data_IF_997340726873
#
_entry.id   IF_997340726873
#
_cell.length_a   1.000
_cell.length_b   1.000
_cell.length_c   1.000
_cell.angle_alpha   90.00
_cell.angle_beta   90.00
_cell.angle_gamma   90.00
#
_symmetry.space_group_name_H-M   'P 1'
#
loop_
_entity.id
_entity.type
_entity.pdbx_description
1 polymer ?
#
# COMPACT_ATOMS: atom_id res chain seq x y z
N UNK A 1 10.75 16.66 5.66
CA UNK A 1 10.12 18.40 5.90
C UNK A 1 8.84 18.15 6.45
N UNK A 2 8.61 19.25 7.14
CA UNK A 2 6.84 19.17 8.07
C UNK A 2 6.30 19.89 6.63
N UNK A 3 5.06 19.06 6.16
CA UNK A 3 3.89 19.28 5.59
C UNK A 3 2.93 20.38 6.29
N UNK A 4 2.70 19.93 7.32
CA UNK A 4 2.46 21.20 8.77
C UNK A 4 2.07 22.25 8.52
N UNK A 5 3.86 22.44 8.69
CA UNK A 5 4.52 23.38 9.22
C UNK A 5 4.40 24.70 7.41
N UNK A 6 4.45 23.98 6.63
CA UNK A 6 4.32 24.47 5.13
C UNK A 6 2.67 24.87 4.66
N UNK A 7 1.79 24.09 4.44
CA UNK A 7 0.57 24.27 4.37
C UNK A 7 -0.60 23.95 5.07
N UNK A 8 -0.52 23.84 6.99
CA UNK A 8 -1.59 24.34 7.79
C UNK A 8 -2.37 22.60 8.06
N UNK A 9 -3.12 22.61 8.18
CA UNK A 9 -4.06 21.68 8.74
C UNK A 9 -5.41 21.73 7.67
N UNK A 10 -6.18 20.62 7.84
CA UNK A 10 -7.37 20.79 6.74
C UNK A 10 -8.21 21.89 7.93
N UNK A 11 -8.18 21.97 9.36
CA UNK A 11 -9.38 22.55 10.21
C UNK A 11 -8.28 24.25 9.98
N UNK A 12 -6.94 24.16 10.15
CA UNK A 12 -6.74 25.85 9.79
C UNK A 12 -5.32 25.76 8.81
N UNK A 13 -5.88 26.05 7.53
CA UNK A 13 -5.00 26.04 6.81
C UNK A 13 -4.16 27.17 6.19
N UNK A 14 -2.75 27.26 5.17
CA UNK A 14 -1.81 28.07 5.50
C UNK A 14 -2.29 29.54 4.64
N UNK A 15 -2.09 30.54 4.70
CA UNK A 15 -2.44 31.63 3.70
C UNK A 15 -1.68 30.89 2.66
N UNK A 16 -2.56 31.18 1.39
CA UNK A 16 -2.17 30.49 -0.21
C UNK A 16 -0.79 31.79 -0.22
N UNK A 17 -1.07 32.51 -0.03
CA UNK A 17 0.12 33.83 -0.67
C UNK A 17 1.58 33.37 -0.01
N UNK A 18 2.25 32.75 1.00
CA UNK A 18 2.96 32.19 1.11
C UNK A 18 3.55 31.01 0.57
N UNK A 19 3.27 30.39 -0.32
CA UNK A 19 3.18 28.93 -0.40
C UNK A 19 4.26 28.98 -1.47
N UNK A 20 4.01 29.77 -2.38
CA UNK A 20 5.24 29.82 -3.50
C UNK A 20 6.73 30.05 -2.48
N UNK A 21 7.00 31.13 -1.62
CA UNK A 21 7.84 31.45 -1.04
C UNK A 21 8.27 30.18 -0.26
N UNK A 22 7.34 29.14 0.55
CA UNK A 22 8.06 27.92 1.20
C UNK A 22 8.60 27.02 0.25
N UNK A 23 7.84 26.77 -1.27
CA UNK A 23 8.42 25.80 -2.38
C UNK A 23 9.79 26.32 -2.62
N UNK A 24 10.11 27.37 -2.46
CA UNK A 24 11.22 28.13 -3.09
C UNK A 24 12.42 27.71 -1.70
N UNK A 25 12.39 28.07 -0.60
CA UNK A 25 12.96 27.71 0.57
C UNK A 25 12.79 26.25 0.84
N UNK A 26 12.07 25.01 0.81
CA UNK A 26 12.22 24.07 0.14
C UNK A 26 13.00 23.47 -0.87
N UNK A 27 12.73 23.79 -1.70
CA UNK A 27 13.74 23.69 -3.32
C UNK A 27 14.97 23.88 -2.93
N UNK A 28 15.63 24.95 -2.53
CA UNK A 28 16.86 25.80 -2.23
C UNK A 28 18.01 24.91 -0.84
N UNK A 29 17.13 24.74 -0.40
CA UNK A 29 17.52 23.78 1.05
C UNK A 29 17.81 22.25 0.85
N UNK A 30 16.76 21.42 -0.13
CA UNK A 30 17.08 20.25 -0.63
C UNK A 30 18.30 20.17 -1.34
N UNK A 31 18.78 21.39 -2.21
CA UNK A 31 19.61 21.08 -3.49
C UNK A 31 21.02 21.46 -2.45
N UNK A 32 20.80 22.28 -1.25
CA UNK A 32 21.68 22.63 -0.42
C UNK A 32 22.61 21.35 0.58
N UNK A 33 21.37 20.57 0.83
CA UNK A 33 21.68 20.05 1.87
C UNK A 33 22.04 18.34 0.85
N UNK A 34 21.70 18.04 -0.25
CA UNK A 34 22.01 16.67 -1.18
C UNK A 34 23.06 17.17 -1.93
N UNK A 35 23.08 18.17 -2.54
CA UNK A 35 24.17 18.03 -3.64
C UNK A 35 23.42 17.73 -4.87
N UNK A 36 21.98 17.60 -4.98
CA UNK A 36 21.64 16.82 -6.32
C UNK A 36 20.90 18.25 -7.19
N UNK A 37 21.17 18.11 -8.15
CA UNK A 37 20.29 19.41 -8.97
C UNK A 37 18.95 18.72 -8.60
N UNK A 38 18.60 17.53 -8.96
CA UNK A 38 16.71 17.11 -8.93
C UNK A 38 16.44 16.69 -8.09
N UNK A 39 16.41 17.15 -6.44
CA UNK A 39 16.64 16.84 -5.13
C UNK A 39 15.22 15.88 -4.54
N UNK A 40 15.01 14.42 -4.49
CA UNK A 40 13.62 13.92 -3.41
C UNK A 40 13.64 14.87 -2.33
N UNK A 41 12.59 15.34 -2.12
CA UNK A 41 11.41 15.99 -1.42
C UNK A 41 10.55 15.35 -0.27
N UNK A 42 11.01 14.80 0.68
CA UNK A 42 9.68 14.07 0.99
C UNK A 42 9.12 14.88 2.13
N UNK A 43 8.01 15.33 1.75
CA UNK A 43 6.80 15.94 2.06
C UNK A 43 6.15 15.29 3.47
N UNK A 44 6.98 14.97 4.69
CA UNK A 44 6.13 14.10 6.04
C UNK A 44 4.42 15.04 5.90
N UNK A 45 3.79 14.15 5.98
CA UNK A 45 2.22 13.70 6.71
C UNK A 45 0.73 14.84 6.18
N UNK A 46 0.38 14.32 4.98
CA UNK A 46 -0.80 14.36 4.89
C UNK A 46 -1.69 14.82 5.84
N UNK A 47 -2.20 15.27 6.39
CA UNK A 47 -3.57 15.72 7.62
C UNK A 47 -5.10 15.22 6.83
N UNK A 48 -5.54 14.36 6.88
CA UNK A 48 -7.12 14.22 6.74
C UNK A 48 -6.95 13.18 4.82
N UNK A 49 -6.29 12.57 4.84
CA UNK A 49 -5.93 11.56 3.20
C UNK A 49 -7.57 10.97 3.67
N UNK A 50 -7.81 10.28 4.52
CA UNK A 50 -9.54 9.97 4.38
C UNK A 50 -11.21 10.57 4.31
N UNK A 51 -10.51 12.28 4.50
CA UNK A 51 -11.44 12.86 3.86
C UNK A 51 -12.55 12.79 2.86
N UNK A 52 -13.25 12.63 2.92
CA UNK A 52 -14.40 12.68 1.32
C UNK A 52 -15.26 14.01 1.19
N UNK A 53 -15.99 13.84 0.06
CA UNK A 53 -16.32 15.33 -0.21
C UNK A 53 -18.24 15.33 0.52
N UNK A 54 -18.71 16.06 0.64
CA UNK A 54 -18.47 17.75 0.51
C UNK A 54 -17.56 17.80 1.48
N UNK A 55 -16.33 18.40 1.11
CA UNK A 55 -14.82 19.17 2.03
C UNK A 55 -15.68 20.71 2.54
N UNK A 56 -15.37 20.94 3.74
CA UNK A 56 -15.25 22.03 4.26
C UNK A 56 -14.74 23.04 3.65
N UNK A 57 -14.65 24.87 3.55
CA UNK A 57 -14.10 25.88 2.83
C UNK A 57 -12.72 25.49 3.47
N UNK A 58 -12.51 25.04 4.72
CA UNK A 58 -10.88 25.31 5.28
C UNK A 58 -9.93 23.99 4.60
N UNK A 59 -10.85 22.56 3.94
CA UNK A 59 -10.07 21.71 3.99
C UNK A 59 -9.75 21.79 2.23
N UNK A 60 -11.15 22.23 1.63
CA UNK A 60 -10.93 22.71 0.03
C UNK A 60 -9.73 23.50 0.19
N UNK A 61 -9.07 25.07 0.66
CA UNK A 61 -7.80 25.26 0.68
C UNK A 61 -7.33 24.63 0.98
N UNK A 62 -7.15 24.12 2.02
CA UNK A 62 -5.80 23.07 2.42
C UNK A 62 -5.31 22.37 1.91
N UNK A 63 -6.51 21.64 0.77
CA UNK A 63 -6.25 20.94 -0.32
C UNK A 63 -5.37 21.37 -1.38
N UNK A 64 -6.01 22.60 -1.91
CA UNK A 64 -5.63 23.55 -2.75
C UNK A 64 -3.95 24.29 -2.59
N UNK A 65 -3.71 24.55 -1.70
CA UNK A 65 -2.42 24.43 -0.88
C UNK A 65 -1.19 23.36 -1.05
N UNK A 66 -2.05 22.49 -0.78
CA UNK A 66 -0.90 21.31 -0.56
C UNK A 66 -0.83 20.73 -2.74
N UNK A 67 -1.74 21.06 -3.37
CA UNK A 67 -1.71 20.86 -4.76
C UNK A 67 -0.50 22.04 -5.28
N UNK A 68 -0.61 23.55 -4.97
CA UNK A 68 -0.07 24.26 -5.03
C UNK A 68 1.82 24.30 -5.00
N UNK A 69 1.98 23.42 -3.65
CA UNK A 69 2.88 23.43 -3.21
C UNK A 69 3.87 22.85 -3.72
N UNK A 70 3.26 21.25 -4.32
CA UNK A 70 3.87 19.89 -4.93
C UNK A 70 4.06 20.50 -6.07
N UNK A 71 2.78 20.73 -7.08
CA UNK A 71 3.53 21.75 -8.34
C UNK A 71 4.41 22.50 -8.34
N UNK A 72 4.96 23.85 -7.89
CA UNK A 72 5.84 24.27 -7.52
C UNK A 72 6.93 23.75 -7.28
N UNK A 73 7.27 22.95 -6.15
CA UNK A 73 8.20 22.20 -5.84
C UNK A 73 8.49 21.56 -6.99
N UNK A 74 8.21 20.64 -8.12
CA UNK A 74 7.79 19.74 -9.29
C UNK A 74 8.30 20.67 -10.35
N UNK A 75 7.70 22.30 -10.61
CA UNK A 75 8.42 23.21 -11.53
C UNK A 75 9.97 23.63 -11.46
N UNK A 76 10.55 23.86 -9.89
CA UNK A 76 11.53 23.92 -9.67
C UNK A 76 12.43 22.73 -9.73
N UNK A 77 12.16 21.55 -10.55
CA UNK A 77 12.63 20.06 -10.37
C UNK A 77 13.08 19.26 -9.28
N UNK A 78 12.11 19.89 -8.13
CA UNK A 78 12.59 18.51 -7.39
C UNK A 78 11.55 17.86 -7.41
N UNK A 79 11.49 16.55 -6.64
CA UNK A 79 11.07 15.63 -6.92
C UNK A 79 9.81 15.06 -5.58
N UNK A 80 8.58 15.75 -5.65
CA UNK A 80 7.93 15.80 -4.11
C UNK A 80 7.67 14.68 -4.20
N UNK A 81 7.62 13.96 -2.75
CA UNK A 81 7.06 12.53 -1.99
C UNK A 81 6.25 12.44 -1.21
N UNK A 82 4.76 13.11 -0.99
CA UNK A 82 4.15 13.17 -0.58
C UNK A 82 3.81 11.63 0.66
N UNK A 83 4.26 12.02 1.80
CA UNK A 83 3.67 10.94 2.48
C UNK A 83 1.94 10.98 3.36
N UNK A 84 1.38 9.64 3.34
CA UNK A 84 -0.02 9.67 4.20
C UNK A 84 0.04 8.60 4.65
N UNK A 85 -0.14 9.02 5.97
CA UNK A 85 -0.18 7.85 7.50
C UNK A 85 -1.70 7.12 7.58
N UNK A 86 -2.56 7.62 6.55
CA UNK A 86 -4.04 6.86 6.52
C UNK A 86 -4.46 6.63 4.90
N UNK A 87 -5.22 5.78 4.74
CA UNK A 87 -5.83 5.52 3.56
C UNK A 87 -6.73 6.48 2.68
N UNK A 88 -6.00 7.16 1.85
CA UNK A 88 -6.51 8.34 0.77
C UNK A 88 -7.92 7.37 0.07
N UNK A 89 -8.80 8.67 0.99
CA UNK A 89 -10.39 8.24 -0.06
C UNK A 89 -10.65 8.89 -1.23
N UNK A 90 -10.43 7.92 -2.04
CA UNK A 90 -10.48 7.91 -3.47
C UNK A 90 -11.82 7.99 -4.16
N UNK A 91 -13.02 7.76 -3.67
CA UNK A 91 -14.38 8.12 -4.14
C UNK A 91 -14.81 9.66 -4.40
N UNK A 92 -15.55 9.19 -5.56
CA UNK A 92 -15.83 10.48 -5.97
C UNK A 92 -15.21 11.51 -6.56
N UNK A 93 -15.43 12.92 -6.61
CA UNK A 93 -14.59 13.82 -6.56
C UNK A 93 -13.17 13.81 -6.27
N UNK A 94 -13.11 13.55 -4.82
CA UNK A 94 -12.03 13.02 -4.21
C UNK A 94 -10.98 12.32 -5.00
N UNK A 95 -11.17 11.20 -5.76
CA UNK A 95 -10.10 10.52 -6.26
C UNK A 95 -9.86 11.77 -7.68
N UNK A 96 -10.12 12.72 -8.38
CA UNK A 96 -9.81 13.15 -9.37
C UNK A 96 -8.91 14.31 -8.66
N UNK A 97 -9.13 14.78 -7.77
CA UNK A 97 -7.93 15.19 -6.87
C UNK A 97 -6.66 14.38 -6.56
N UNK A 98 -6.73 13.23 -5.87
CA UNK A 98 -5.94 12.35 -5.80
C UNK A 98 -4.45 12.06 -7.28
N UNK A 99 -5.57 12.28 -8.63
CA UNK A 99 -5.14 11.89 -9.70
C UNK A 99 -4.04 13.08 -10.40
N UNK A 100 -4.73 14.71 -9.78
CA UNK A 100 -3.85 15.68 -9.81
C UNK A 100 -2.75 15.98 -9.08
N UNK A 101 -3.06 15.34 -7.93
CA UNK A 101 -1.55 15.33 -7.07
C UNK A 101 -0.47 14.66 -7.31
N UNK A 102 -0.63 13.60 -8.39
CA UNK A 102 -0.38 12.36 -9.04
C UNK A 102 0.76 13.05 -10.63
N UNK A 103 0.40 14.04 -10.87
CA UNK A 103 0.88 14.64 -12.21
C UNK A 103 2.31 15.67 -11.38
N UNK A 104 2.49 15.94 -10.13
CA UNK A 104 3.47 16.76 -9.67
C UNK A 104 4.09 15.89 -8.24
N UNK A 105 3.64 14.64 -7.91
CA UNK A 105 4.28 14.31 -6.58
C UNK A 105 4.18 12.44 -6.70
N UNK A 106 4.67 11.78 -6.18
CA UNK A 106 4.54 10.51 -5.77
C UNK A 106 3.90 10.59 -4.37
N UNK A 107 2.91 9.65 -4.33
CA UNK A 107 2.69 9.63 -2.94
C UNK A 107 2.96 7.76 -2.20
N UNK A 108 3.40 8.69 -1.22
CA UNK A 108 3.99 7.20 -0.08
C UNK A 108 3.04 7.12 0.46
N UNK A 109 2.55 5.42 0.69
CA UNK A 109 1.88 4.86 1.72
C UNK A 109 2.31 4.40 2.59
N UNK A 110 2.29 5.32 3.84
CA UNK A 110 3.00 4.53 5.00
C UNK A 110 1.94 3.25 5.87
N UNK A 111 2.57 2.04 5.82
CA UNK A 111 2.49 0.93 6.09
C UNK A 111 2.57 0.94 7.70
N UNK A 112 1.92 0.54 8.72
CA UNK A 112 1.84 0.33 9.93
C UNK A 112 1.03 -0.94 10.22
N UNK A 113 2.33 -1.65 10.31
CA UNK A 113 2.12 -3.38 10.73
C UNK A 113 2.43 -3.86 12.05
N UNK A 114 1.57 -4.64 13.20
CA UNK A 114 2.24 -5.14 14.40
C UNK A 114 3.11 -6.47 14.18
N UNK A 115 4.26 -6.15 15.13
CA UNK A 115 5.00 -7.24 14.89
C UNK A 115 4.59 -8.20 14.98
N UNK A 116 4.13 -8.01 16.82
CA UNK A 116 3.03 -9.56 17.23
C UNK A 116 2.00 -9.57 16.75
N UNK A 117 1.51 -8.98 15.39
CA UNK A 117 0.24 -9.95 14.61
C UNK A 117 1.14 -10.81 13.71
N UNK A 118 2.40 -10.17 13.31
CA UNK A 118 3.44 -10.90 11.85
C UNK A 118 3.80 -12.35 12.87
N UNK A 119 4.34 -12.30 13.59
CA UNK A 119 4.71 -13.50 14.62
C UNK A 119 4.36 -14.55 14.85
N UNK A 120 2.47 -14.62 15.09
CA UNK A 120 1.50 -15.26 15.60
C UNK A 120 1.30 -15.64 13.93
N UNK A 121 1.29 -14.87 12.50
CA UNK A 121 0.91 -15.82 11.66
C UNK A 121 2.21 -16.82 11.21
N UNK A 122 3.35 -16.87 11.93
CA UNK A 122 4.40 -17.40 11.59
C UNK A 122 5.21 -17.27 10.25
N UNK A 123 6.09 -17.67 9.78
CA UNK A 123 6.88 -16.97 8.49
C UNK A 123 6.03 -17.25 7.37
N UNK A 124 5.54 -18.13 6.92
CA UNK A 124 4.36 -18.09 5.57
C UNK A 124 3.59 -17.34 5.81
N UNK A 125 2.97 -17.40 6.67
CA UNK A 125 1.44 -16.54 7.30
C UNK A 125 1.73 -15.45 7.06
N UNK A 126 2.73 -14.79 7.51
CA UNK A 126 2.93 -13.33 7.65
C UNK A 126 3.71 -12.51 6.16
N UNK A 127 4.32 -13.56 5.73
CA UNK A 127 4.85 -13.05 4.77
C UNK A 127 3.48 -12.89 3.06
N UNK A 128 3.20 -13.71 2.92
CA UNK A 128 1.47 -13.46 2.69
C UNK A 128 0.75 -12.34 3.05
N UNK A 129 0.74 -12.17 4.52
CA UNK A 129 -0.19 -11.29 4.94
C UNK A 129 0.21 -9.47 4.84
N UNK A 130 1.64 -9.91 4.68
CA UNK A 130 2.62 -8.80 4.30
C UNK A 130 2.33 -8.20 3.07
N UNK A 131 2.66 -8.95 1.92
CA UNK A 131 2.44 -8.64 0.86
C UNK A 131 0.99 -8.15 0.37
N UNK A 132 -0.08 -9.02 0.69
CA UNK A 132 -1.23 -8.45 0.43
C UNK A 132 -1.87 -7.26 1.21
N UNK A 133 -1.07 -6.86 2.25
CA UNK A 133 -1.42 -5.64 3.16
C UNK A 133 -0.57 -4.51 2.19
N UNK A 134 0.66 -4.50 1.66
CA UNK A 134 1.20 -3.77 0.56
C UNK A 134 0.53 -3.08 -0.53
N UNK A 135 0.10 -4.89 -1.18
CA UNK A 135 -0.66 -4.40 -2.17
C UNK A 135 -2.12 -3.73 -2.24
N UNK A 136 -2.61 -3.62 -1.55
CA UNK A 136 -3.96 -3.43 -1.11
C UNK A 136 -4.04 -1.96 -0.69
N UNK A 137 -2.84 -1.35 0.09
CA UNK A 137 -2.39 -0.05 0.21
C UNK A 137 -2.32 0.58 -0.41
N UNK A 138 -1.76 0.08 -1.71
CA UNK A 138 -1.66 1.37 -3.35
C UNK A 138 -3.08 1.28 -4.16
N UNK A 139 -3.95 0.19 -3.63
CA UNK A 139 -5.08 -0.40 -4.52
C UNK A 139 -5.99 0.92 -5.48
N UNK A 140 -6.09 1.54 -4.07
CA UNK A 140 -7.49 2.27 -4.25
C UNK A 140 -6.68 3.46 -5.22
N UNK A 141 -5.69 4.08 -4.95
CA UNK A 141 -4.80 4.60 -5.90
C UNK A 141 -4.90 4.49 -7.54
N UNK A 142 -4.22 3.19 -7.84
CA UNK A 142 -4.53 2.03 -9.00
C UNK A 142 -5.53 2.25 -9.70
N UNK A 143 -7.05 2.00 -8.88
CA UNK A 143 -8.17 1.67 -9.04
C UNK A 143 -9.06 3.20 -9.44
N UNK A 144 -8.12 4.62 -9.65
CA UNK A 144 -8.64 5.60 -9.86
C UNK A 144 -8.09 6.03 -11.22
N UNK A 145 -7.08 4.99 -11.28
CA UNK A 145 -5.98 5.64 -12.57
C UNK A 145 -4.59 6.07 -12.30
N UNK A 146 -4.28 6.34 -10.64
CA UNK A 146 -2.99 6.84 -10.70
C UNK A 146 -1.67 5.75 -11.36
N UNK A 147 -1.16 6.32 -12.16
CA UNK A 147 0.09 5.22 -12.60
C UNK A 147 0.83 4.61 -11.05
N UNK A 148 1.39 3.50 -11.32
CA UNK A 148 1.68 2.74 -10.39
C UNK A 148 3.46 3.28 -10.01
N UNK A 149 4.21 4.14 -10.92
CA UNK A 149 5.43 4.59 -11.06
C UNK A 149 5.08 6.28 -10.44
N UNK A 150 4.08 6.49 -9.79
CA UNK A 150 3.59 7.49 -8.88
C UNK A 150 2.96 7.46 -7.55
N UNK A 151 3.51 6.06 -7.13
CA UNK A 151 2.85 5.03 -5.96
C UNK A 151 4.33 4.71 -5.36
N UNK A 152 4.41 5.22 -3.91
CA UNK A 152 5.24 4.21 -3.05
C UNK A 152 4.82 3.55 -1.94
N UNK A 153 5.93 2.83 -1.11
CA UNK A 153 5.35 2.22 0.38
C UNK A 153 6.59 2.71 1.10
N UNK A 154 6.09 2.98 2.47
CA UNK A 154 7.00 3.53 3.48
C UNK A 154 6.60 2.57 5.13
N UNK A 155 7.82 1.66 5.21
CA UNK A 155 7.37 0.66 6.26
C UNK A 155 8.42 1.56 7.40
N UNK A 156 7.80 0.70 8.64
CA UNK A 156 8.89 1.17 9.91
C UNK A 156 9.83 -0.17 10.41
N UNK A 157 10.79 0.26 11.18
CA UNK A 157 11.23 -0.81 12.05
C UNK A 157 11.35 -0.01 13.55
N UNK A 158 10.28 0.73 13.57
CA UNK A 158 10.42 1.50 15.05
C UNK A 158 10.11 0.57 15.96
N UNK A 159 10.48 0.66 17.43
CA UNK A 159 10.15 -0.08 18.42
C UNK A 159 8.64 0.30 19.04
N UNK A 160 8.20 1.09 18.97
CA UNK A 160 7.09 1.20 19.32
C UNK A 160 5.68 0.81 19.01
N UNK A 161 3.98 1.37 19.29
CA UNK A 161 3.11 0.44 18.85
C UNK A 161 3.36 0.53 17.40
N UNK A 162 2.30 -0.38 16.86
CA UNK A 162 3.01 -0.60 15.33
C UNK A 162 3.88 -1.17 14.87
N UNK A 163 5.05 -1.30 15.66
CA UNK A 163 6.24 -1.97 15.45
C UNK A 163 6.94 -2.68 15.81
N UNK A 164 8.28 -2.89 16.87
CA UNK A 164 7.96 -3.98 17.39
C UNK A 164 7.12 -4.61 18.73
N UNK A 165 6.60 -3.17 19.06
CA UNK A 165 5.40 -3.85 20.55
C UNK A 165 5.70 -4.71 21.85
N UNK A 166 6.70 -5.00 21.58
CA UNK A 166 7.38 -6.00 22.80
C UNK A 166 7.44 -7.29 22.72
N UNK A 167 8.16 -7.80 21.52
CA UNK A 167 8.89 -8.33 20.89
C UNK A 167 10.41 -8.43 21.07
N UNK A 168 10.52 -9.66 21.75
CA UNK A 168 11.79 -9.83 21.40
C UNK A 168 13.22 -9.41 20.24
N UNK A 169 13.81 -8.75 20.88
CA UNK A 169 15.49 -8.46 19.50
C UNK A 169 14.93 -8.92 18.59
N UNK A 170 15.36 -10.59 19.12
CA UNK A 170 15.51 -11.57 17.60
C UNK A 170 14.25 -11.93 16.70
N UNK A 171 13.03 -11.93 17.47
CA UNK A 171 11.67 -12.17 16.80
C UNK A 171 11.40 -10.69 16.13
N UNK A 172 11.99 -9.83 16.82
CA UNK A 172 11.77 -7.98 15.76
C UNK A 172 12.69 -8.58 14.39
N UNK A 173 13.76 -8.34 14.66
CA UNK A 173 14.91 -8.29 13.38
C UNK A 173 14.54 -9.54 12.22
N UNK A 174 13.79 -10.35 12.83
CA UNK A 174 12.59 -11.45 11.45
C UNK A 174 11.51 -10.81 11.02
N UNK A 175 11.14 -10.16 11.75
CA UNK A 175 9.98 -9.24 10.99
C UNK A 175 10.51 -8.12 10.40
N UNK A 176 11.26 -7.59 11.14
CA UNK A 176 12.17 -5.83 9.93
C UNK A 176 12.61 -6.60 8.62
N UNK A 177 13.53 -7.90 8.94
CA UNK A 177 13.60 -8.72 7.75
C UNK A 177 12.86 -8.77 6.37
N UNK A 178 11.63 -9.01 7.18
CA UNK A 178 10.51 -9.63 6.49
C UNK A 178 10.10 -8.96 5.52
N UNK A 179 9.54 -7.75 6.33
CA UNK A 179 8.67 -6.40 6.45
C UNK A 179 9.47 -5.70 4.47
N UNK A 180 10.79 -5.51 5.06
CA UNK A 180 11.83 -5.27 3.72
C UNK A 180 11.77 -6.21 2.61
N UNK A 181 12.00 -7.18 2.73
CA UNK A 181 11.62 -7.94 1.50
C UNK A 181 10.46 -8.67 1.00
N UNK A 182 9.55 -8.07 1.83
CA UNK A 182 7.78 -8.13 1.31
C UNK A 182 7.74 -6.81 0.18
N UNK A 183 8.30 -5.75 0.82
CA UNK A 183 8.13 -4.47 0.56
C UNK A 183 8.96 -4.77 -0.90
N UNK A 184 10.07 -4.65 -1.34
CA UNK A 184 11.04 -4.53 -2.58
C UNK A 184 10.36 -5.84 -3.15
N UNK A 185 9.69 -7.07 -2.89
CA UNK A 185 8.66 -7.57 -4.07
C UNK A 185 7.93 -7.19 -4.69
N UNK A 186 6.81 -6.14 -3.71
CA UNK A 186 5.34 -5.48 -4.03
C UNK A 186 6.21 -4.62 -5.18
N UNK A 187 6.98 -3.85 -4.67
CA UNK A 187 7.52 -2.76 -5.43
C UNK A 187 7.95 -2.61 -6.94
N UNK A 188 8.76 -4.30 -6.85
CA UNK A 188 9.29 -4.74 -8.23
C UNK A 188 7.95 -5.07 -8.92
N UNK A 189 6.99 -6.04 -8.35
CA UNK A 189 5.97 -6.61 -9.05
C UNK A 189 5.18 -5.68 -9.38
N UNK A 190 4.83 -4.13 -8.57
CA UNK A 190 3.91 -3.32 -9.14
C UNK A 190 4.33 -2.48 -10.03
N UNK A 191 5.44 -2.22 -9.68
CA UNK A 191 6.61 -1.18 -10.56
C UNK A 191 6.42 0.09 -9.93
N UNK A 192 6.26 0.05 -8.52
CA UNK A 192 6.33 1.04 -8.02
C UNK A 192 7.41 2.00 -7.89
N UNK A 193 7.77 3.28 -7.45
CA UNK A 193 8.66 4.22 -7.74
C UNK A 193 9.56 3.96 -6.45
N UNK A 194 9.20 3.98 -5.72
CA UNK A 194 9.74 3.99 -4.23
C UNK A 194 9.79 3.46 -3.25
N UNK A 195 10.31 2.88 -2.12
CA UNK A 195 10.33 2.03 -0.87
C UNK A 195 11.32 3.05 0.18
N UNK A 196 10.34 3.54 0.88
CA UNK A 196 10.95 4.26 2.15
C UNK A 196 11.03 3.88 3.59
N UNK A 197 11.86 3.74 4.35
CA UNK A 197 11.44 3.55 5.74
C UNK A 197 11.91 4.44 6.76
N UNK A 198 11.07 4.82 7.95
CA UNK A 198 11.01 5.42 8.86
C UNK A 198 11.02 4.52 9.99
N UNK A 199 11.25 5.08 11.11
CA UNK A 199 12.28 4.77 12.40
C UNK A 199 13.09 4.93 12.83
N UNK A 200 14.26 5.87 11.92
CA UNK A 200 15.53 6.38 12.22
C UNK A 200 15.73 7.16 12.81
N UNK A 201 14.93 8.08 13.29
CA UNK A 201 14.54 9.64 14.02
C UNK A 201 14.43 8.87 15.45
N UNK A 202 15.15 9.82 16.57
CA UNK A 202 15.33 9.87 17.81
C UNK A 202 14.77 10.83 18.41
N UNK A 203 13.74 11.17 18.73
CA UNK A 203 13.24 12.39 19.47
C UNK A 203 13.51 12.57 20.60
N UNK A 204 13.82 14.05 21.17
CA UNK A 204 14.21 13.84 22.36
C UNK A 204 13.00 13.73 23.49
N UNK A 205 13.65 12.88 25.02
CA UNK A 205 12.64 12.47 25.85
C UNK A 205 11.92 11.44 25.46
N UNK A 206 12.64 10.56 23.94
CA UNK A 206 12.34 8.88 24.26
C UNK A 206 13.12 8.22 24.41
N UNK A 207 12.72 6.74 25.46
CA UNK A 207 13.55 5.79 25.81
C UNK A 207 14.69 5.80 24.74
N UNK A 208 15.86 5.14 25.25
CA UNK A 208 16.86 4.66 24.41
C UNK A 208 16.15 3.02 23.92
N UNK A 209 16.07 2.92 22.54
CA UNK A 209 15.80 1.68 21.86
C UNK A 209 17.07 1.04 21.85
N UNK A 210 17.58 0.07 22.56
CA UNK A 210 18.53 -0.91 22.47
C UNK A 210 18.66 -1.92 20.93
N UNK A 211 17.42 -2.37 20.20
CA UNK A 211 17.52 -2.38 19.36
C UNK A 211 17.67 -2.13 18.01
N UNK A 212 17.49 -0.33 17.76
CA UNK A 212 16.98 0.09 16.79
C UNK A 212 17.75 0.22 16.03
N UNK A 213 19.54 0.27 16.35
CA UNK A 213 20.64 0.47 15.51
C UNK A 213 20.66 -1.18 14.51
N UNK A 214 20.71 -2.33 15.52
CA UNK A 214 20.51 -3.62 14.74
C UNK A 214 19.40 -3.52 13.89
N UNK A 215 18.41 -3.47 14.43
CA UNK A 215 16.95 -3.14 13.36
C UNK A 215 17.28 -2.55 11.97
N UNK A 216 17.79 -1.79 12.39
CA UNK A 216 18.40 -0.41 10.81
C UNK A 216 19.24 -1.73 10.27
N UNK A 217 20.29 -2.16 10.81
CA UNK A 217 21.23 -2.62 10.55
C UNK A 217 20.52 -4.04 9.32
N UNK A 218 19.43 -4.55 9.73
CA UNK A 218 18.42 -5.52 9.22
C UNK A 218 17.78 -5.26 8.36
N UNK A 219 16.88 -3.78 8.45
CA UNK A 219 16.18 -3.46 7.32
C UNK A 219 17.31 -2.91 5.90
N UNK A 220 18.56 -2.68 6.25
CA UNK A 220 19.65 -2.46 5.34
C UNK A 220 19.83 -3.33 4.66
N UNK A 221 20.49 -4.37 5.28
CA UNK A 221 20.98 -5.96 5.10
C UNK A 221 19.75 -6.50 3.46
N UNK A 222 18.42 -6.12 4.42
CA UNK A 222 17.63 -7.11 3.56
C UNK A 222 17.34 -6.59 1.98
N UNK A 223 17.56 -4.82 2.44
CA UNK A 223 17.63 -4.27 0.83
C UNK A 223 18.38 -4.43 0.16
N UNK A 224 19.70 -4.60 0.35
CA UNK A 224 21.02 -4.96 -0.20
C UNK A 224 22.04 -5.34 0.81
N UNK A 225 22.33 -6.63 0.69
CA UNK A 225 23.56 -7.09 1.94
C UNK A 225 24.66 -6.53 1.72
N UNK A 226 24.92 -5.39 0.93
CA UNK A 226 26.45 -4.85 0.96
C UNK A 226 25.99 -3.76 2.10
N UNK A 227 24.93 -3.27 2.32
CA UNK A 227 24.68 -2.05 3.17
C UNK A 227 24.57 -1.94 4.66
N UNK A 228 24.96 -3.57 5.17
CA UNK A 228 25.39 -3.72 6.73
C UNK A 228 25.46 -5.04 6.57
N UNK A 229 26.29 -5.65 7.55
CA UNK A 229 26.27 -7.25 8.44
C UNK A 229 25.56 -7.45 9.01
N UNK A 230 23.65 -7.60 8.87
CA UNK A 230 23.10 -7.96 9.62
C UNK A 230 23.58 -8.95 10.22
N UNK A 231 24.38 -10.19 10.32
CA UNK A 231 24.75 -11.30 10.78
C UNK A 231 25.76 -10.55 12.01
N UNK A 232 26.82 -9.95 11.56
CA UNK A 232 27.65 -9.74 12.97
C UNK A 232 26.45 -8.78 13.93
N UNK A 233 25.42 -7.79 13.56
CA UNK A 233 24.58 -6.83 13.93
C UNK A 233 23.38 -7.81 15.13
N UNK A 234 23.22 -8.59 14.48
CA UNK A 234 21.81 -9.13 15.26
C UNK A 234 22.44 -11.05 15.54
N UNK A 235 23.87 -11.14 15.26
CA UNK A 235 24.08 -12.52 16.18
C UNK A 235 23.81 -13.70 15.49
N UNK A 236 25.00 -14.54 15.68
CA UNK A 236 25.15 -15.39 15.03
C UNK A 236 24.03 -16.46 14.44
N UNK A 237 22.76 -16.48 14.77
CA UNK A 237 21.58 -17.12 15.12
C UNK A 237 20.33 -16.26 13.65
N UNK A 238 21.40 -15.22 13.35
CA UNK A 238 20.24 -14.65 12.76
C UNK A 238 20.04 -15.39 11.11
N UNK A 239 18.97 -15.71 10.87
CA UNK A 239 19.45 -16.29 9.23
C UNK A 239 19.26 -15.23 8.03
N UNK A 240 20.25 -15.95 7.58
CA UNK A 240 20.81 -14.26 6.42
C UNK A 240 19.94 -15.07 4.98
N UNK A 241 19.01 -15.60 5.24
CA UNK A 241 18.49 -16.63 3.87
C UNK A 241 17.20 -15.35 3.39
N UNK A 242 17.48 -14.60 2.57
CA UNK A 242 16.81 -13.61 1.42
C UNK A 242 15.54 -14.04 1.06
N UNK A 243 15.38 -15.60 0.94
CA UNK A 243 14.19 -16.47 0.21
C UNK A 243 13.04 -16.30 0.65
N UNK A 244 12.09 -15.50 0.32
CA UNK A 244 10.80 -15.84 1.03
C UNK A 244 10.07 -16.63 0.34
N UNK A 245 9.09 -17.29 1.43
CA UNK A 245 7.87 -18.53 0.86
C UNK A 245 7.06 -18.02 -0.61
N UNK A 246 7.58 -18.85 -1.36
CA UNK A 246 6.46 -18.77 -2.63
C UNK A 246 4.67 -18.25 -2.61
N UNK A 247 4.43 -17.50 -3.00
CA UNK A 247 2.71 -17.18 -2.96
C UNK A 247 2.33 -18.23 -3.99
N UNK A 248 2.01 -19.24 -3.64
CA UNK A 248 1.87 -20.39 -4.69
C UNK A 248 0.98 -20.48 -5.58
N UNK A 249 1.03 -20.42 -6.53
CA UNK A 249 -0.31 -20.41 -8.47
C UNK A 249 -0.69 -19.22 -8.31
N UNK A 250 -1.14 -18.92 -9.44
CA UNK A 250 -2.58 -18.26 -10.17
C UNK A 250 -3.65 -19.07 -10.33
N UNK A 251 -3.95 -19.48 -9.41
CA UNK A 251 -4.90 -20.63 -9.62
C UNK A 251 -6.38 -19.63 -8.88
N UNK A 252 -7.24 -19.38 -9.52
CA UNK A 252 -8.69 -19.05 -9.00
C UNK A 252 -9.81 -20.61 -8.89
N UNK A 253 -10.62 -20.93 -8.11
CA UNK A 253 -11.49 -21.78 -8.23
C UNK A 253 -13.17 -21.13 -7.84
N UNK A 254 -14.19 -21.58 -8.22
CA UNK A 254 -15.13 -21.22 -8.00
C UNK A 254 -16.19 -22.57 -7.67
N UNK A 255 -16.96 -22.83 -6.13
CA UNK A 255 -17.34 -24.13 -6.18
C UNK A 255 -19.06 -23.68 -5.75
N UNK A 256 -19.91 -24.39 -6.17
CA UNK A 256 -21.45 -24.03 -6.15
C UNK A 256 -21.29 -24.66 -4.63
N UNK A 257 -21.86 -24.30 -3.59
CA UNK A 257 -22.08 -24.66 -2.57
C UNK A 257 -23.50 -24.91 -2.28
N UNK A 258 -24.35 -24.98 -2.83
CA UNK A 258 -25.92 -24.24 -2.85
C UNK A 258 -26.65 -23.75 -3.93
N UNK A 259 -27.04 -24.39 -5.16
CA UNK A 259 -28.24 -24.09 -6.22
C UNK A 259 -29.24 -23.52 -5.57
N UNK A 260 -29.64 -23.66 -4.03
CA UNK A 260 -31.03 -23.23 -3.97
C UNK A 260 -30.87 -21.42 -3.43
N UNK A 261 -31.51 -20.67 -4.17
CA UNK A 261 -31.99 -19.43 -3.58
C UNK A 261 -31.89 -19.23 -2.26
N UNK A 262 -30.86 -18.19 -2.01
CA UNK A 262 -29.68 -17.58 -2.47
C UNK A 262 -28.87 -18.82 -3.06
N UNK A 263 -28.13 -18.25 -3.92
CA UNK A 263 -26.86 -19.56 -4.61
C UNK A 263 -25.59 -18.96 -3.38
N UNK A 264 -25.51 -20.45 -3.10
CA UNK A 264 -24.23 -20.38 -2.30
C UNK A 264 -23.03 -20.55 -3.24
N UNK A 265 -22.21 -20.22 -3.22
CA UNK A 265 -20.59 -20.14 -3.83
C UNK A 265 -19.63 -20.08 -2.39
N UNK A 266 -18.54 -20.98 -3.04
CA UNK A 266 -17.35 -20.69 -2.40
C UNK A 266 -16.37 -20.29 -3.59
N UNK A 267 -15.53 -19.22 -2.99
CA UNK A 267 -14.32 -18.64 -3.99
C UNK A 267 -13.16 -19.19 -3.04
N UNK A 268 -12.15 -19.59 -4.02
CA UNK A 268 -10.64 -19.61 -3.28
C UNK A 268 -9.74 -19.06 -4.77
N UNK A 269 -9.01 -18.09 -3.83
CA UNK A 269 -8.37 -17.76 -5.08
C UNK A 269 -6.71 -17.59 -4.31
N UNK A 270 -5.45 -18.10 -5.10
CA UNK A 270 -4.28 -18.09 -4.62
C UNK A 270 -3.46 -16.93 -4.15
N UNK A 271 -2.81 -16.77 -3.27
CA UNK A 271 -2.25 -15.62 -2.59
C UNK A 271 -1.83 -14.51 -3.05
N UNK A 272 -1.24 -14.96 -3.94
CA UNK A 272 -0.63 -13.73 -5.54
C UNK A 272 -1.47 -12.96 -5.73
N UNK A 273 -3.03 -13.26 -5.92
CA UNK A 273 -4.03 -13.19 -6.04
C UNK A 273 -4.83 -12.13 -5.26
N UNK A 274 -4.42 -12.12 -3.71
CA UNK A 274 -4.97 -10.91 -2.95
C UNK A 274 -5.08 -9.53 -3.12
N UNK A 275 -5.38 -8.86 -2.46
CA UNK A 275 -5.90 -7.45 -2.78
C UNK A 275 -6.47 -7.21 -4.59
N UNK A 276 -6.61 -8.24 -4.96
CA UNK A 276 -7.35 -8.22 -6.71
C UNK A 276 -8.64 -7.88 -6.30
N UNK A 277 -9.42 -7.29 -7.25
CA UNK A 277 -10.61 -7.09 -8.03
C UNK A 277 -10.76 -8.89 -8.29
N UNK A 278 -12.23 -9.39 -7.92
CA UNK A 278 -12.99 -10.44 -8.59
C UNK A 278 -14.37 -10.01 -8.93
N UNK A 279 -15.04 -10.83 -9.78
CA UNK A 279 -16.45 -10.50 -9.55
C UNK A 279 -16.57 -12.60 -10.53
N UNK A 280 -18.20 -12.86 -10.24
CA UNK A 280 -18.63 -13.84 -10.18
C UNK A 280 -19.21 -13.26 -11.40
N UNK A 281 -19.26 -13.74 -12.29
CA UNK A 281 -19.73 -13.31 -13.94
C UNK A 281 -20.91 -14.38 -14.76
N UNK A 282 -21.72 -14.30 -14.95
CA UNK A 282 -23.16 -14.54 -15.47
C UNK A 282 -22.92 -14.70 -16.79
N UNK A 283 -22.88 -15.52 -18.18
CA UNK A 283 -22.77 -15.51 -19.33
C UNK A 283 -24.79 -15.08 -19.82
N UNK A 284 -24.25 -14.25 -20.57
CA UNK A 284 -25.75 -13.13 -21.24
C UNK A 284 -25.74 -13.74 -22.66
N UNK A 285 -26.79 -12.73 -23.65
CA UNK A 285 -26.51 -12.91 -24.88
C UNK A 285 -25.20 -11.61 -25.12
N UNK A 286 -25.21 -10.94 -24.56
CA UNK A 286 -24.39 -9.38 -24.18
C UNK A 286 -23.33 -9.80 -24.41
N UNK A 287 -22.72 -11.17 -23.27
CA UNK A 287 -21.50 -11.76 -23.05
C UNK A 287 -21.57 -11.90 -21.52
N UNK A 288 -20.32 -11.74 -21.08
CA UNK A 288 -20.31 -11.93 -19.48
C UNK A 288 -20.38 -10.68 -18.62
N UNK A 289 -21.20 -10.81 -18.02
CA UNK A 289 -22.14 -9.71 -16.79
C UNK A 289 -21.79 -10.22 -15.65
N UNK A 290 -20.95 -9.15 -14.94
CA UNK A 290 -20.32 -9.09 -13.37
C UNK A 290 -21.77 -9.00 -12.70
N UNK A 291 -21.76 -9.82 -11.41
CA UNK A 291 -22.89 -10.26 -10.39
C UNK A 291 -22.67 -9.47 -9.03
N UNK A 292 -21.22 -9.46 -9.20
CA UNK A 292 -20.75 -8.61 -7.84
C UNK A 292 -19.04 -8.18 -7.77
N UNK A 293 -19.10 -7.46 -6.57
CA UNK A 293 -17.54 -7.22 -6.87
C UNK A 293 -16.81 -7.63 -5.53
N UNK A 294 -15.74 -8.29 -5.13
CA UNK A 294 -15.25 -8.75 -4.33
C UNK A 294 -13.71 -8.27 -4.34
N UNK A 295 -13.12 -7.92 -3.09
CA UNK A 295 -11.92 -7.80 -2.57
C UNK A 295 -11.54 -8.78 -2.53
N UNK A 296 -10.11 -9.49 -3.14
CA UNK A 296 -9.83 -10.92 -2.27
C UNK A 296 -9.04 -10.61 -1.34
N UNK A 297 -9.01 -11.39 -0.39
CA UNK A 297 -8.28 -11.27 1.22
C UNK A 297 -7.61 -12.69 1.13
N UNK A 298 -6.36 -12.54 1.96
CA UNK A 298 -5.45 -13.75 2.49
C UNK A 298 -6.39 -14.95 3.20
N UNK A 299 -5.93 -16.00 3.19
CA UNK A 299 -6.36 -17.31 4.64
C UNK A 299 -7.55 -17.87 4.72
N UNK A 300 -8.57 -17.45 3.79
CA UNK A 300 -10.13 -18.35 3.95
C UNK A 300 -10.45 -18.18 2.19
N UNK A 301 -10.82 -19.75 1.99
CA UNK A 301 -12.46 -19.73 0.88
C UNK A 301 -13.41 -18.17 1.43
N UNK A 302 -13.52 -17.58 -0.10
CA UNK A 302 -14.35 -16.48 0.52
C UNK A 302 -16.28 -17.29 0.16
N UNK A 303 -16.90 -17.42 1.30
CA UNK A 303 -17.87 -18.20 1.38
C UNK A 303 -18.87 -16.58 0.72
N UNK A 304 -19.81 -16.44 0.03
CA UNK A 304 -20.22 -15.29 -1.03
C UNK A 304 -21.81 -15.96 -1.57
N UNK A 305 -22.94 -14.82 -1.26
CA UNK A 305 -24.32 -15.63 -1.75
C UNK A 305 -24.86 -14.76 -3.22
N UNK A 306 -25.57 -15.43 -4.15
CA UNK A 306 -26.07 -14.44 -5.13
C UNK A 306 -27.32 -14.53 -5.34
N UNK A 307 -28.36 -13.66 -5.42
CA UNK A 307 -29.65 -13.64 -5.43
C UNK A 307 -29.71 -13.72 -7.32
N UNK A 308 -30.13 -15.09 -7.94
CA UNK A 308 -30.67 -15.68 -9.25
C UNK A 308 -31.73 -15.56 -9.13
N UNK A 309 -32.53 -15.52 -10.60
CA UNK A 309 -33.95 -15.99 -10.53
C UNK A 309 -33.91 -17.50 -10.79
N UNK A 310 -35.24 -18.78 -10.50
CA UNK A 310 -35.37 -19.30 -11.16
C UNK A 310 -34.95 -19.72 -12.61
N UNK A 311 -34.07 -21.11 -12.84
CA UNK A 311 -33.72 -21.36 -14.53
C UNK A 311 -32.10 -21.68 -13.89
N UNK A 312 -31.59 -21.73 -15.74
CA UNK A 312 -30.32 -22.06 -15.70
C UNK A 312 -29.45 -21.22 -15.86
N UNK A 313 -28.24 -20.95 -15.05
CA UNK A 313 -27.29 -19.94 -15.06
C UNK A 313 -25.85 -20.50 -15.50
N UNK A 314 -25.25 -19.96 -16.18
CA UNK A 314 -23.59 -20.42 -16.63
C UNK A 314 -23.15 -19.14 -15.83
N UNK A 315 -21.54 -19.79 -14.86
CA UNK A 315 -21.44 -18.90 -14.00
C UNK A 315 -19.97 -19.11 -14.13
N UNK A 316 -19.22 -17.88 -13.95
CA UNK A 316 -17.13 -18.23 -13.64
C UNK A 316 -16.98 -17.08 -12.85
N UNK A 317 -15.60 -17.07 -12.00
CA UNK A 317 -15.13 -16.44 -11.19
C UNK A 317 -14.01 -15.59 -11.82
N UNK A 318 -14.16 -14.35 -12.09
CA UNK A 318 -13.12 -12.99 -12.98
C UNK A 318 -12.37 -12.56 -12.00
N UNK A 319 -10.83 -12.52 -12.20
CA UNK A 319 -10.13 -11.72 -11.18
C UNK A 319 -9.43 -10.65 -12.35
N UNK A 320 -9.65 -9.53 -11.87
CA UNK A 320 -9.77 -8.35 -13.25
C UNK A 320 -7.63 -8.60 -12.98
N UNK A 321 -7.21 -7.52 -14.27
CA UNK A 321 -6.08 -7.35 -14.69
C UNK A 321 -6.09 -6.75 -13.68
N UNK A 322 -4.17 -6.22 -13.08
CA UNK A 322 -4.09 -4.56 -12.24
C UNK A 322 -3.81 -3.70 -12.64
N UNK A 323 -4.28 -2.41 -12.66
CA UNK A 323 -3.11 -1.50 -13.39
C UNK A 323 -1.77 -1.44 -13.90
N UNK A 324 -1.34 -2.38 -12.77
CA UNK A 324 0.25 -2.75 -12.79
C UNK A 324 0.82 -3.03 -14.50
N UNK A 325 1.77 -2.75 -14.98
CA UNK A 325 2.41 -3.40 -16.11
C UNK A 325 1.88 -4.94 -15.64
N UNK A 326 1.76 -5.55 -16.85
CA UNK A 326 2.52 -6.91 -17.31
C UNK A 326 1.13 -7.95 -15.95
N UNK A 327 0.20 -7.52 -15.43
CA UNK A 327 -1.37 -8.53 -14.73
C UNK A 327 -1.98 -8.78 -15.83
N UNK A 328 -1.98 -10.14 -16.43
CA UNK A 328 -3.06 -10.92 -17.27
C UNK A 328 -4.69 -11.09 -16.20
N UNK A 329 -5.17 -10.68 -16.44
CA UNK A 329 -6.89 -11.11 -15.75
C UNK A 329 -7.04 -12.94 -15.80
N UNK A 330 -7.60 -13.08 -14.90
CA UNK A 330 -7.17 -14.66 -14.75
C UNK A 330 -8.98 -15.08 -14.47
N UNK A 331 -9.55 -16.46 -15.31
CA UNK A 331 -10.57 -17.00 -15.05
C UNK A 331 -11.20 -17.99 -14.39
N UNK A 332 -12.23 -18.91 -13.87
CA UNK A 332 -12.39 -19.94 -14.12
C UNK A 332 -13.03 -20.56 -15.28
N UNK A 333 -12.95 -22.06 -15.42
CA UNK A 333 -13.75 -22.30 -16.21
C UNK A 333 -14.94 -22.30 -15.74
N UNK A 334 -16.29 -21.99 -17.04
CA UNK A 334 -17.56 -21.57 -16.48
C UNK A 334 -18.37 -23.12 -15.67
N UNK A 335 -19.35 -22.44 -14.82
CA UNK A 335 -20.09 -24.22 -13.80
C UNK A 335 -21.58 -23.21 -14.89
N UNK A 336 -22.46 -24.96 -14.93
CA UNK A 336 -23.73 -24.48 -14.72
C UNK A 336 -24.12 -24.40 -13.22
N UNK A 337 -25.35 -23.58 -12.97
CA UNK A 337 -26.11 -23.58 -12.48
C UNK A 337 -27.55 -23.96 -12.50
N UNK A 338 -28.60 -24.67 -11.73
CA UNK A 338 -29.89 -24.72 -11.77
C UNK A 338 -30.51 -24.34 -10.39
N UNK A 339 -31.07 -23.04 -10.71
CA UNK A 339 -31.73 -22.25 -9.28
C UNK A 339 -33.43 -22.95 -9.95
N UNK A 340 -33.47 -23.62 -7.86
CA UNK A 340 -34.87 -23.74 -7.67
C UNK A 340 -35.78 -23.12 -6.72
#
# INVERSE_FOLDING_TARGET
>A
MSLKDAVGTPAHPADPGRIPAVAERFASAAVKVTGCATPILALNELYGARLGTPWSQSNAQYRANVLELVRALASRGTQPHLLISEAGNTTGPTGAWWQSLAESATIVREVYISGPVLERLGTSGATVYLRFQLRRAIRNFTTIGVPSNRLGLALGFHSGRGGQAGLSAARWFAVVKREALAARQVASELALDSVWSWGWARFAGMPKDPAKATAACVYLWARSPTLCNARAAAGRAFDTSRAQPAEVGSRVRLRVLSPRHPVWLELRAAAKLTARIGSVQEQSAGGWKSLNRIVLAPFHPLRTRLSLPNGRHVLRFFVAAESAPGGAAIRTPPVVVRVH
#
